data_IF_205091001352
#
_entry.id   IF_205091001352
#
_cell.length_a   1.000
_cell.length_b   1.000
_cell.length_c   1.000
_cell.angle_alpha   90.00
_cell.angle_beta   90.00
_cell.angle_gamma   90.00
#
_symmetry.space_group_name_H-M   'P 1'
#
loop_
_entity.id
_entity.type
_entity.pdbx_description
1 polymer ?
#
# COMPACT_ATOMS: atom_id res chain seq x y z
N UNK A 1 7.50 18.90 -28.04
CA UNK A 1 8.57 19.35 -28.21
C UNK A 1 8.07 20.37 -29.87
N UNK A 2 8.30 19.08 -30.93
CA UNK A 2 8.11 19.22 -32.22
C UNK A 2 6.76 20.72 -32.44
N UNK A 3 5.99 20.71 -31.70
CA UNK A 3 5.17 21.62 -31.61
C UNK A 3 5.70 22.88 -30.57
N UNK A 4 6.45 23.09 -30.07
CA UNK A 4 7.07 24.15 -29.23
C UNK A 4 8.08 24.41 -30.24
N UNK A 5 8.43 23.52 -31.22
CA UNK A 5 9.77 24.20 -32.17
C UNK A 5 8.90 24.92 -33.21
N UNK A 6 7.55 24.17 -33.64
CA UNK A 6 7.01 24.62 -34.19
C UNK A 6 6.68 26.07 -34.14
N UNK A 7 5.87 26.47 -32.98
CA UNK A 7 5.69 27.88 -32.46
C UNK A 7 6.72 28.48 -32.05
N UNK A 8 8.04 28.33 -32.01
CA UNK A 8 9.12 29.42 -32.28
C UNK A 8 9.40 29.48 -33.50
N UNK A 9 9.05 29.46 -34.31
CA UNK A 9 9.13 29.50 -35.45
C UNK A 9 10.66 28.70 -36.21
N UNK A 10 10.66 27.46 -35.55
CA UNK A 10 12.00 26.67 -36.02
C UNK A 10 11.42 25.60 -37.05
N UNK A 11 10.34 25.32 -37.19
CA UNK A 11 9.79 24.51 -37.88
C UNK A 11 7.99 25.15 -38.65
N UNK A 12 8.10 24.82 -40.05
CA UNK A 12 7.02 24.91 -40.68
C UNK A 12 5.76 24.05 -40.24
N UNK A 13 4.54 24.57 -40.91
CA UNK A 13 3.26 24.00 -39.90
C UNK A 13 3.66 22.57 -41.01
N UNK A 14 4.02 22.54 -42.04
CA UNK A 14 4.06 21.24 -42.92
C UNK A 14 4.96 20.32 -42.53
N UNK A 15 5.96 20.75 -41.87
CA UNK A 15 7.43 20.15 -41.69
C UNK A 15 6.82 19.32 -40.08
N UNK A 16 6.05 20.33 -39.28
CA UNK A 16 5.42 19.74 -37.79
C UNK A 16 4.40 18.56 -38.12
N UNK A 17 3.89 19.36 -39.21
CA UNK A 17 2.79 17.77 -39.77
C UNK A 17 3.69 16.32 -40.19
N UNK A 18 4.17 16.76 -41.20
CA UNK A 18 5.25 15.88 -41.01
C UNK A 18 5.86 14.67 -39.88
N UNK A 19 6.53 15.28 -39.15
CA UNK A 19 7.22 14.73 -37.64
C UNK A 19 5.89 14.44 -37.11
N UNK A 20 4.57 14.57 -36.76
CA UNK A 20 3.74 13.97 -36.09
C UNK A 20 3.22 12.57 -37.07
N UNK A 21 2.77 12.31 -38.39
CA UNK A 21 2.59 11.26 -38.82
C UNK A 21 3.81 10.48 -38.72
N UNK A 22 5.23 10.67 -38.64
CA UNK A 22 5.86 9.62 -39.04
C UNK A 22 6.45 9.26 -36.69
N UNK A 23 6.08 10.30 -36.28
CA UNK A 23 5.85 10.00 -34.86
C UNK A 23 4.63 8.45 -34.30
N UNK A 24 4.04 9.08 -35.09
CA UNK A 24 2.27 8.21 -34.75
C UNK A 24 3.01 6.50 -35.76
N UNK A 25 3.15 6.85 -36.98
CA UNK A 25 3.75 5.81 -37.22
C UNK A 25 4.79 4.39 -36.30
N UNK A 26 5.86 5.54 -35.76
CA UNK A 26 7.00 5.06 -35.11
C UNK A 26 6.18 4.28 -33.65
N UNK A 27 5.00 5.12 -33.43
CA UNK A 27 4.41 4.29 -32.04
C UNK A 27 3.70 3.06 -32.60
N UNK A 28 2.95 2.93 -33.79
CA UNK A 28 2.15 1.74 -34.45
C UNK A 28 3.42 0.28 -34.07
N UNK A 29 4.26 0.77 -35.08
CA UNK A 29 5.77 -0.15 -35.67
C UNK A 29 6.40 -0.53 -34.02
N UNK A 30 6.55 0.26 -32.97
CA UNK A 30 6.88 -0.31 -31.43
C UNK A 30 5.94 -0.98 -30.71
N UNK A 31 4.93 -1.01 -30.63
CA UNK A 31 3.07 -1.14 -30.14
C UNK A 31 3.64 -2.93 -30.77
N UNK A 32 3.63 -3.07 -32.05
CA UNK A 32 3.51 -4.31 -32.96
C UNK A 32 4.72 -4.74 -33.25
N UNK A 33 6.01 -4.39 -32.13
CA UNK A 33 7.29 -5.08 -31.83
C UNK A 33 8.14 -4.96 -33.75
N UNK A 34 7.98 -4.00 -34.25
CA UNK A 34 8.61 -4.33 -35.55
C UNK A 34 9.45 -2.99 -35.40
N UNK A 35 9.49 -1.77 -34.32
CA UNK A 35 10.62 -1.09 -33.91
C UNK A 35 11.82 -1.56 -33.01
N UNK A 36 13.11 -2.16 -33.52
CA UNK A 36 14.03 -2.82 -32.93
C UNK A 36 15.18 -1.56 -32.81
N UNK A 37 15.92 -1.69 -31.56
CA UNK A 37 17.05 -1.22 -31.51
C UNK A 37 17.70 -2.17 -32.33
N UNK A 38 19.05 -1.35 -32.73
CA UNK A 38 20.18 -2.20 -33.27
C UNK A 38 21.55 -2.10 -32.36
N UNK A 39 22.47 -2.83 -32.75
CA UNK A 39 23.55 -2.99 -31.53
C UNK A 39 24.60 -1.46 -31.77
N UNK A 40 24.44 -0.85 -32.85
CA UNK A 40 25.06 0.41 -33.03
C UNK A 40 24.39 1.36 -32.48
N UNK A 41 23.12 1.37 -31.75
CA UNK A 41 22.26 2.61 -30.89
C UNK A 41 22.98 2.41 -29.38
N UNK A 42 23.35 3.47 -29.15
CA UNK A 42 23.59 3.73 -27.81
C UNK A 42 22.92 3.34 -26.66
N UNK A 43 21.34 3.60 -26.72
CA UNK A 43 20.61 3.74 -26.21
C UNK A 43 19.28 3.76 -26.76
N UNK A 44 17.80 3.67 -26.24
CA UNK A 44 16.41 3.58 -27.10
C UNK A 44 16.23 4.92 -27.68
N UNK A 45 16.58 6.15 -26.78
CA UNK A 45 16.62 7.75 -27.33
C UNK A 45 17.33 7.53 -28.79
N UNK A 46 18.04 7.35 -28.69
CA UNK A 46 19.44 7.10 -30.19
C UNK A 46 19.13 6.27 -31.56
N UNK A 47 18.08 5.10 -30.65
CA UNK A 47 17.11 4.31 -31.92
C UNK A 47 15.78 4.83 -32.33
N UNK A 48 15.48 5.90 -31.35
CA UNK A 48 14.08 6.41 -31.93
C UNK A 48 14.91 7.63 -32.70
N UNK A 49 15.09 8.06 -32.61
CA UNK A 49 15.82 8.99 -33.11
C UNK A 49 16.39 8.90 -34.53
N UNK A 50 17.13 7.99 -34.83
CA UNK A 50 17.75 7.34 -35.96
C UNK A 50 16.31 6.85 -37.01
N UNK A 51 15.58 5.89 -36.45
CA UNK A 51 14.19 5.67 -36.60
C UNK A 51 13.22 6.74 -37.56
N UNK A 52 13.23 7.74 -36.85
CA UNK A 52 12.68 9.30 -36.90
C UNK A 52 13.38 9.98 -37.86
N UNK A 53 15.11 9.91 -37.78
CA UNK A 53 15.23 10.34 -39.12
C UNK A 53 15.48 9.55 -40.46
N UNK A 54 15.48 8.35 -40.81
CA UNK A 54 14.88 7.67 -41.27
C UNK A 54 14.21 7.51 -42.18
N UNK A 55 12.96 8.47 -41.57
CA UNK A 55 11.81 8.52 -42.14
C UNK A 55 11.48 10.03 -42.60
N UNK A 56 11.60 10.96 -42.13
CA UNK A 56 11.49 12.46 -42.35
C UNK A 56 12.85 12.83 -43.02
N UNK A 57 13.82 12.64 -43.11
CA UNK A 57 15.15 12.99 -43.55
C UNK A 57 16.14 13.34 -42.87
N UNK A 58 17.41 13.69 -42.90
CA UNK A 58 18.90 13.92 -42.07
C UNK A 58 18.32 15.55 -41.36
N UNK A 59 17.45 16.34 -42.35
CA UNK A 59 17.42 17.99 -42.17
C UNK A 59 16.26 18.47 -41.36
N UNK A 60 15.20 17.63 -41.58
CA UNK A 60 14.20 17.65 -40.48
C UNK A 60 14.29 16.67 -39.13
N UNK A 61 14.73 15.74 -39.36
CA UNK A 61 15.16 14.29 -38.00
C UNK A 61 16.28 15.28 -37.10
N UNK A 62 17.15 15.99 -37.89
CA UNK A 62 18.19 16.97 -37.25
C UNK A 62 17.34 18.11 -36.87
N UNK A 63 17.05 18.60 -37.10
CA UNK A 63 16.22 19.93 -36.59
C UNK A 63 15.45 19.64 -35.13
N UNK A 64 14.47 18.29 -34.84
CA UNK A 64 14.13 18.11 -33.87
C UNK A 64 15.08 18.19 -32.45
N UNK A 65 16.00 17.51 -33.05
CA UNK A 65 17.09 17.58 -31.37
C UNK A 65 17.42 19.36 -30.83
N UNK A 66 16.79 20.41 -31.81
CA UNK A 66 17.29 21.72 -31.07
C UNK A 66 16.26 22.01 -29.93
N UNK A 67 17.59 22.67 -28.70
CA UNK A 67 16.91 23.09 -27.59
C UNK A 67 16.65 21.96 -26.60
N UNK A 68 16.55 20.31 -27.47
CA UNK A 68 16.43 18.86 -26.52
C UNK A 68 17.74 18.79 -25.66
N UNK A 69 17.70 18.87 -24.08
CA UNK A 69 19.04 17.74 -23.80
C UNK A 69 18.41 16.49 -23.00
N UNK A 70 18.96 15.47 -23.29
CA UNK A 70 18.71 13.89 -22.49
C UNK A 70 18.31 14.27 -21.03
N UNK A 71 19.05 15.59 -20.05
CA UNK A 71 18.69 15.29 -19.02
C UNK A 71 17.56 15.64 -18.51
N UNK A 72 17.09 16.67 -18.88
CA UNK A 72 15.42 17.30 -18.43
C UNK A 72 14.56 16.33 -19.38
N UNK A 73 14.74 15.90 -20.76
CA UNK A 73 13.78 15.29 -21.19
C UNK A 73 13.79 13.45 -20.28
N UNK A 74 14.78 12.96 -20.33
CA UNK A 74 15.07 11.56 -18.71
C UNK A 74 14.15 12.06 -17.33
N UNK A 75 14.67 13.49 -16.82
CA UNK A 75 13.73 13.65 -15.46
C UNK A 75 12.28 14.23 -15.65
N UNK A 76 11.62 14.39 -16.73
CA UNK A 76 10.70 14.73 -17.43
C UNK A 76 9.68 12.97 -17.41
N UNK A 77 10.54 12.72 -18.07
CA UNK A 77 9.65 10.50 -18.67
C UNK A 77 9.52 9.76 -17.49
N UNK A 78 10.93 9.90 -16.42
CA UNK A 78 10.46 9.52 -14.60
C UNK A 78 9.45 9.65 -14.77
N UNK A 79 9.15 11.42 -14.50
CA UNK A 79 7.81 11.89 -13.86
C UNK A 79 6.95 11.20 -14.42
N UNK A 80 6.66 11.20 -15.51
CA UNK A 80 5.33 10.67 -16.19
C UNK A 80 5.50 9.41 -15.89
N UNK A 81 6.37 8.10 -15.85
CA UNK A 81 6.10 7.17 -15.71
C UNK A 81 5.55 6.56 -14.49
N UNK A 82 6.45 7.30 -13.77
CA UNK A 82 6.34 7.25 -11.97
C UNK A 82 4.54 7.54 -11.83
N UNK A 83 4.16 8.94 -12.09
CA UNK A 83 2.70 9.62 -12.46
C UNK A 83 1.38 8.01 -12.56
N UNK A 84 2.15 7.82 -13.72
CA UNK A 84 1.37 6.63 -14.33
C UNK A 84 1.16 5.35 -13.28
N UNK A 85 2.42 5.10 -12.80
CA UNK A 85 2.39 3.93 -11.98
C UNK A 85 1.62 4.36 -10.88
N UNK A 86 2.02 5.19 -10.16
CA UNK A 86 0.93 5.68 -8.70
C UNK A 86 -0.21 5.33 -9.05
N UNK A 87 -0.81 5.75 -10.27
CA UNK A 87 -2.28 5.71 -10.18
C UNK A 87 -2.89 4.54 -10.10
N UNK A 88 -1.97 3.37 -11.10
CA UNK A 88 -2.71 2.33 -10.81
C UNK A 88 -2.74 1.88 -10.15
N UNK A 89 -0.93 2.04 -8.72
CA UNK A 89 -0.96 1.21 -8.05
C UNK A 89 -2.13 1.79 -6.48
N UNK A 90 -2.58 3.02 -6.86
CA UNK A 90 -3.52 3.92 -6.19
C UNK A 90 -4.96 2.97 -6.22
N UNK A 91 -5.22 2.41 -7.51
CA UNK A 91 -6.65 2.12 -8.02
C UNK A 91 -6.50 0.76 -6.75
N UNK A 92 -5.54 -0.59 -7.05
CA UNK A 92 -5.30 -1.65 -6.42
C UNK A 92 -5.59 -1.33 -4.92
N UNK A 93 -5.12 -0.36 -4.45
CA UNK A 93 -4.94 -0.20 -3.16
C UNK A 93 -6.33 0.24 -2.59
N UNK A 94 -7.62 1.17 -3.41
CA UNK A 94 -8.74 1.43 -3.05
C UNK A 94 -9.59 0.21 -3.52
N UNK A 95 -9.09 -0.77 -4.11
CA UNK A 95 -9.97 -2.02 -4.49
C UNK A 95 -9.68 -3.13 -2.87
N UNK A 96 -8.56 -2.69 -2.01
CA UNK A 96 -7.76 -3.69 -1.38
C UNK A 96 -8.58 -3.50 -0.15
N UNK A 97 -9.11 -1.88 -0.29
CA UNK A 97 -9.73 -1.27 1.29
C UNK A 97 -11.11 -1.58 0.69
N UNK A 98 -11.30 -1.45 -0.57
CA UNK A 98 -12.75 -1.80 -0.72
C UNK A 98 -13.49 -3.43 0.50
N UNK A 99 -12.72 -4.26 -0.40
CA UNK A 99 -12.57 -5.89 -0.29
C UNK A 99 -12.50 -6.49 1.35
N UNK A 100 -11.38 -5.03 2.17
CA UNK A 100 -11.67 -5.18 3.30
C UNK A 100 -12.78 -4.49 4.26
N UNK A 101 -13.50 -3.68 3.42
CA UNK A 101 -14.58 -3.12 4.09
C UNK A 101 -15.77 -4.22 3.79
N UNK A 102 -16.34 -5.31 2.96
CA UNK A 102 -16.96 -6.07 2.66
C UNK A 102 -17.01 -7.18 3.05
N UNK A 103 -15.10 -7.77 3.66
CA UNK A 103 -14.83 -8.85 4.76
C UNK A 103 -15.61 -8.42 5.66
N UNK A 104 -15.58 -6.91 6.60
CA UNK A 104 -15.72 -6.40 7.73
C UNK A 104 -17.23 -6.61 7.80
N UNK A 105 -18.31 -6.41 6.53
CA UNK A 105 -19.94 -6.49 7.04
C UNK A 105 -19.91 -7.70 6.70
N UNK A 106 -19.32 -8.32 6.02
CA UNK A 106 -19.69 -10.01 6.38
C UNK A 106 -19.56 -10.86 8.02
N UNK A 107 -17.79 -10.34 8.46
CA UNK A 107 -18.00 -10.73 9.60
C UNK A 107 -19.53 -9.97 10.74
N UNK A 108 -20.19 -9.21 10.25
CA UNK A 108 -20.91 -8.59 11.21
C UNK A 108 -20.13 -8.48 12.70
N UNK A 109 -21.55 -9.41 13.66
CA UNK A 109 -20.64 -8.93 14.91
C UNK A 109 -20.10 -10.53 15.43
N UNK A 110 -19.42 -11.02 14.89
CA UNK A 110 -18.39 -12.01 15.02
C UNK A 110 -17.67 -12.05 15.81
N UNK A 111 -17.26 -12.53 16.74
CA UNK A 111 -16.08 -12.32 17.33
C UNK A 111 -14.72 -13.21 17.26
N UNK A 112 -13.50 -12.97 17.95
CA UNK A 112 -12.02 -13.52 17.49
C UNK A 112 -11.65 -13.26 19.02
N UNK A 113 -10.19 -13.94 19.73
CA UNK A 113 -9.50 -13.49 20.38
C UNK A 113 -8.49 -12.03 19.93
N UNK A 114 -8.57 -11.18 20.51
CA UNK A 114 -7.76 -9.71 20.17
C UNK A 114 -6.12 -10.61 20.65
N UNK A 115 -4.96 -10.46 20.58
CA UNK A 115 -3.85 -10.70 21.12
C UNK A 115 -2.80 -9.47 20.92
N UNK A 116 -2.10 -9.81 22.11
CA UNK A 116 -0.98 -9.20 22.06
C UNK A 116 0.03 -9.77 22.25
N UNK A 117 1.69 -10.02 21.92
CA UNK A 117 2.71 -10.73 22.02
C UNK A 117 2.33 -12.03 21.51
N UNK A 118 1.14 -12.65 20.69
CA UNK A 118 0.77 -13.55 20.20
C UNK A 118 -0.47 -14.44 21.38
N UNK A 119 -0.13 -13.42 22.31
CA UNK A 119 -1.09 -14.19 23.73
C UNK A 119 -2.58 -13.58 23.57
N UNK A 120 -3.14 -14.57 24.35
CA UNK A 120 -4.97 -14.07 24.28
C UNK A 120 -4.67 -12.57 24.88
N UNK A 121 -5.46 -12.16 24.73
CA UNK A 121 -5.75 -10.73 25.51
C UNK A 121 -6.93 -9.89 25.66
N UNK A 122 -7.86 -9.57 24.84
CA UNK A 122 -9.35 -9.37 25.00
C UNK A 122 -10.23 -9.85 23.71
N UNK A 123 -11.47 -10.10 24.00
CA UNK A 123 -12.11 -10.53 22.71
C UNK A 123 -11.98 -9.22 21.76
N UNK A 124 -12.48 -9.00 20.41
CA UNK A 124 -12.66 -7.86 19.83
C UNK A 124 -13.60 -8.19 18.39
N UNK A 125 -14.31 -7.87 17.58
CA UNK A 125 -15.07 -8.30 16.86
C UNK A 125 -13.64 -8.24 15.86
N UNK A 126 -14.44 -9.48 14.76
CA UNK A 126 -13.78 -9.74 13.76
C UNK A 126 -13.73 -8.61 12.48
N UNK A 127 -14.80 -8.04 12.34
CA UNK A 127 -14.91 -7.06 11.76
C UNK A 127 -13.97 -5.30 12.02
N UNK A 128 -13.28 -5.40 13.38
CA UNK A 128 -12.74 -4.39 14.07
C UNK A 128 -11.45 -5.01 13.51
N UNK A 129 -10.73 -6.06 13.82
CA UNK A 129 -9.52 -6.62 13.50
C UNK A 129 -9.23 -6.12 11.67
N UNK A 130 -10.47 -6.83 10.90
CA UNK A 130 -10.08 -6.39 9.02
C UNK A 130 -10.13 -5.16 9.04
N UNK A 131 -10.67 -4.21 9.81
CA UNK A 131 -10.71 -2.65 9.49
C UNK A 131 -9.57 -2.13 9.47
N UNK A 132 -8.52 -2.76 10.72
CA UNK A 132 -7.43 -2.43 11.39
C UNK A 132 -6.54 -2.36 9.94
N UNK A 133 -6.41 -3.05 9.20
CA UNK A 133 -5.84 -3.77 8.10
C UNK A 133 -6.32 -2.47 6.74
N UNK A 134 -7.33 -1.95 6.37
CA UNK A 134 -7.74 -1.04 5.83
C UNK A 134 -7.12 0.42 5.62
N UNK A 135 -7.17 0.72 7.12
CA UNK A 135 -6.54 1.73 7.41
C UNK A 135 -4.85 2.41 7.33
N UNK A 136 -3.86 1.41 7.20
CA UNK A 136 -2.77 1.90 6.52
C UNK A 136 -3.08 2.10 5.22
N UNK A 137 -3.64 1.23 4.58
CA UNK A 137 -3.40 1.29 3.13
C UNK A 137 -4.43 2.48 2.94
N UNK A 138 -5.38 3.14 3.35
CA UNK A 138 -5.65 4.83 3.24
C UNK A 138 -4.93 5.52 3.22
N UNK A 139 -3.49 5.46 4.20
CA UNK A 139 -3.07 6.22 4.09
C UNK A 139 -1.52 6.15 3.40
N UNK A 140 -1.22 4.67 2.87
CA UNK A 140 -0.92 4.74 1.38
C UNK A 140 -1.43 5.59 -0.17
N UNK A 141 -2.93 5.79 0.09
CA UNK A 141 -3.26 5.99 -0.99
C UNK A 141 -3.34 7.39 -0.86
N UNK A 142 -3.32 8.67 0.65
CA UNK A 142 -3.19 9.70 1.09
C UNK A 142 -1.97 10.14 0.23
N UNK A 143 -0.81 9.17 0.66
CA UNK A 143 0.57 9.32 0.32
C UNK A 143 1.03 9.65 -1.24
N UNK A 144 0.36 8.75 -2.18
CA UNK A 144 0.18 8.83 -3.25
C UNK A 144 -0.31 9.78 -3.55
N UNK A 145 -1.55 10.24 -3.19
CA UNK A 145 -1.84 11.78 -3.73
C UNK A 145 -1.09 12.75 -3.08
N UNK A 146 -0.49 12.98 -1.86
CA UNK A 146 0.13 14.38 -1.62
C UNK A 146 1.53 13.99 -2.68
N UNK A 147 2.03 12.89 -2.75
CA UNK A 147 3.14 12.61 -3.79
C UNK A 147 3.14 12.96 -5.24
N UNK A 148 1.71 12.03 -5.51
CA UNK A 148 1.30 12.81 -7.30
C UNK A 148 1.13 14.90 -7.16
N UNK A 149 0.77 15.23 -6.41
CA UNK A 149 0.43 16.71 -6.45
C UNK A 149 1.91 17.26 -6.68
N UNK A 150 2.79 16.92 -5.47
CA UNK A 150 4.34 17.22 -5.50
C UNK A 150 5.21 16.97 -7.02
N UNK A 151 4.78 15.97 -7.49
CA UNK A 151 5.69 14.93 -9.10
C UNK A 151 5.00 15.89 -10.03
N UNK A 152 3.68 16.82 -9.65
CA UNK A 152 3.45 17.18 -10.82
C UNK A 152 3.93 18.60 -11.61
N UNK A 153 5.03 18.53 -12.01
CA UNK A 153 6.16 19.59 -12.21
C UNK A 153 6.90 19.07 -13.24
N UNK A 154 6.81 19.32 -14.61
CA UNK A 154 7.82 18.82 -16.06
C UNK A 154 9.13 19.53 -15.37
N UNK A 155 10.24 18.89 -15.77
CA UNK A 155 11.46 19.03 -15.99
C UNK A 155 11.63 19.43 -17.60
N UNK A 156 11.07 19.43 -18.10
CA UNK A 156 11.23 20.13 -19.74
C UNK A 156 11.28 21.58 -19.88
N UNK A 157 12.24 22.06 -20.34
CA UNK A 157 12.98 23.21 -20.40
C UNK A 157 14.54 23.54 -20.05
N UNK A 158 14.69 22.66 -18.66
CA UNK A 158 15.90 23.00 -18.10
C UNK A 158 17.22 22.66 -18.67
N UNK A 159 16.87 22.35 -19.97
CA UNK A 159 18.28 21.58 -21.23
C UNK A 159 19.23 20.58 -20.30
N UNK A 160 20.24 20.88 -20.15
CA UNK A 160 21.35 20.16 -19.95
C UNK A 160 21.83 20.72 -18.28
N UNK A 161 21.20 21.68 -17.93
CA UNK A 161 21.22 22.61 -16.56
C UNK A 161 21.63 23.61 -16.29
N UNK A 162 21.13 24.83 -17.57
CA UNK A 162 21.45 25.93 -17.43
C UNK A 162 19.99 26.94 -18.21
N UNK A 163 18.94 26.15 -18.89
CA UNK A 163 18.00 26.38 -19.44
C UNK A 163 18.23 26.04 -21.12
N UNK A 164 16.62 26.56 -21.38
CA UNK A 164 16.89 26.66 -22.65
C UNK A 164 17.05 28.29 -23.42
N UNK A 165 17.79 28.54 -24.69
CA UNK A 165 18.03 29.76 -25.19
C UNK A 165 17.51 30.12 -26.49
N UNK A 166 16.46 28.97 -27.17
CA UNK A 166 15.86 29.16 -28.46
C UNK A 166 14.13 29.51 -27.83
N UNK A 167 13.84 29.76 -26.87
CA UNK A 167 12.83 30.72 -27.13
C UNK A 167 11.74 29.98 -26.91
N UNK A 168 11.79 28.25 -26.55
CA UNK A 168 10.70 27.41 -26.83
C UNK A 168 10.19 27.67 -25.20
N UNK A 169 8.78 27.32 -25.71
CA UNK A 169 7.72 27.38 -24.25
C UNK A 169 7.35 26.30 -23.26
N UNK A 170 8.43 26.33 -22.42
CA UNK A 170 8.26 24.98 -21.30
C UNK A 170 7.03 24.60 -20.41
N UNK A 171 6.45 25.63 -20.29
CA UNK A 171 5.28 25.63 -19.85
C UNK A 171 3.69 24.67 -20.50
N UNK A 172 3.69 25.57 -22.20
CA UNK A 172 2.80 24.94 -22.64
C UNK A 172 3.22 23.08 -23.18
N UNK A 173 4.53 22.93 -23.08
CA UNK A 173 5.09 21.65 -23.37
C UNK A 173 4.50 21.03 -22.17
N UNK A 174 5.00 21.44 -20.88
CA UNK A 174 4.18 20.81 -19.54
C UNK A 174 2.88 20.74 -19.31
N UNK A 175 1.67 21.60 -19.95
CA UNK A 175 0.98 21.58 -20.50
C UNK A 175 0.03 20.50 -21.10
N UNK A 176 0.87 20.23 -21.96
CA UNK A 176 0.73 19.17 -23.48
C UNK A 176 0.90 17.80 -23.03
N UNK A 177 2.18 17.55 -21.58
CA UNK A 177 2.26 16.32 -21.03
C UNK A 177 1.24 15.96 -19.68
N UNK A 178 0.13 16.86 -19.40
CA UNK A 178 -0.67 16.82 -18.70
C UNK A 178 -0.04 17.17 -17.00
N UNK A 179 0.91 17.92 -16.69
CA UNK A 179 1.96 18.85 -15.71
C UNK A 179 0.98 19.81 -15.80
N UNK A 180 1.28 20.24 -14.04
CA UNK A 180 0.45 21.68 -13.69
C UNK A 180 1.26 22.85 -13.55
N UNK A 181 2.55 22.33 -13.85
CA UNK A 181 3.69 23.39 -13.81
C UNK A 181 4.78 23.08 -14.41
N UNK A 182 6.07 23.67 -14.28
CA UNK A 182 7.86 23.60 -14.47
C UNK A 182 8.30 23.82 -13.49
N UNK A 183 9.41 23.35 -13.06
CA UNK A 183 10.40 23.15 -11.73
C UNK A 183 11.32 24.23 -12.67
N UNK A 184 11.07 25.43 -11.13
CA UNK A 184 11.31 26.94 -11.12
C UNK A 184 12.93 27.19 -11.69
N UNK A 185 14.02 25.70 -11.45
CA UNK A 185 15.63 26.01 -11.67
C UNK A 185 15.95 24.91 -12.36
N UNK A 186 16.43 24.94 -13.18
CA UNK A 186 17.11 23.96 -13.91
C UNK A 186 17.93 23.32 -13.45
N UNK A 187 18.64 23.89 -12.57
CA UNK A 187 19.96 22.65 -11.79
C UNK A 187 19.35 22.09 -11.08
N UNK A 188 18.34 22.05 -10.19
CA UNK A 188 17.50 21.11 -9.87
C UNK A 188 16.58 20.18 -10.55
N UNK A 189 16.16 20.71 -11.52
CA UNK A 189 15.33 19.91 -12.27
C UNK A 189 15.82 18.98 -13.31
N UNK A 190 16.90 19.30 -13.64
CA UNK A 190 17.86 17.82 -13.94
C UNK A 190 18.39 16.85 -13.09
N UNK A 191 18.44 17.44 -12.07
CA UNK A 191 19.13 16.34 -10.48
C UNK A 191 18.36 15.91 -9.86
N UNK A 192 17.10 16.84 -9.68
CA UNK A 192 16.12 16.77 -8.49
C UNK A 192 15.54 14.77 -8.68
N UNK A 193 16.05 14.02 -7.57
CA UNK A 193 15.32 12.19 -7.79
C UNK A 193 15.08 12.18 -6.09
N UNK A 194 14.15 13.67 -5.57
CA UNK A 194 13.79 12.93 -4.19
C UNK A 194 12.20 12.63 -4.65
N UNK A 195 11.88 12.82 -5.45
CA UNK A 195 10.26 13.05 -5.79
C UNK A 195 10.48 11.36 -6.12
N UNK A 196 11.03 10.65 -6.98
CA UNK A 196 11.86 9.34 -6.89
C UNK A 196 11.63 8.67 -5.98
N UNK A 197 13.08 8.98 -4.71
CA UNK A 197 13.31 8.22 -3.58
C UNK A 197 11.39 7.91 -2.73
N UNK A 198 10.66 9.51 -2.74
CA UNK A 198 9.42 9.50 -2.07
C UNK A 198 8.73 8.01 -2.60
N UNK A 199 8.97 7.97 -3.86
CA UNK A 199 8.08 6.69 -4.14
C UNK A 199 8.48 5.60 -4.16
N UNK A 200 9.79 5.57 -4.52
CA UNK A 200 10.29 4.35 -3.27
C UNK A 200 9.97 3.95 -2.21
N UNK A 201 9.70 4.88 -1.48
CA UNK A 201 9.46 4.80 -0.18
C UNK A 201 7.93 4.25 0.33
N UNK A 202 7.37 4.96 -0.83
CA UNK A 202 5.48 4.83 -0.31
C UNK A 202 5.34 3.35 -1.01
N UNK A 203 6.44 3.11 -1.94
CA UNK A 203 6.11 1.85 -2.41
C UNK A 203 6.66 0.83 -1.11
N UNK A 204 7.41 0.90 -0.45
CA UNK A 204 7.99 0.61 0.68
C UNK A 204 7.65 -0.11 1.90
N UNK A 205 6.49 1.07 2.18
CA UNK A 205 5.81 1.51 3.45
C UNK A 205 4.51 0.23 2.56
N UNK A 206 3.69 0.87 1.53
CA UNK A 206 2.52 -0.43 1.76
C UNK A 206 3.09 -2.04 1.53
N UNK A 207 4.22 -1.78 0.89
CA UNK A 207 4.76 -3.58 1.48
C UNK A 207 4.61 -3.94 2.20
N UNK A 208 5.31 -2.63 3.48
CA UNK A 208 5.65 -3.08 4.74
C UNK A 208 4.07 -3.49 5.57
N UNK A 209 3.04 -3.08 5.16
CA UNK A 209 1.67 -3.00 5.35
C UNK A 209 0.81 -4.32 5.33
N UNK A 210 1.51 -4.20 3.51
CA UNK A 210 1.03 -6.30 3.06
C UNK A 210 1.61 -7.23 4.02
N UNK A 211 2.72 -7.04 4.35
CA UNK A 211 3.68 -8.10 4.79
C UNK A 211 2.91 -8.21 6.32
N UNK A 212 2.20 -7.33 6.94
CA UNK A 212 1.63 -7.63 8.64
C UNK A 212 0.68 -8.55 8.55
N UNK A 213 -0.39 -7.80 7.49
CA UNK A 213 -1.21 -8.81 7.47
C UNK A 213 -1.28 -10.18 6.32
N UNK A 214 -0.53 -10.25 5.50
CA UNK A 214 0.47 -11.61 5.19
C UNK A 214 0.58 -12.60 6.13
N UNK A 215 1.38 -12.23 6.91
CA UNK A 215 2.06 -12.79 8.36
C UNK A 215 1.04 -13.30 9.06
N UNK A 216 -0.29 -12.65 9.25
CA UNK A 216 -1.20 -12.73 10.43
C UNK A 216 -1.89 -14.12 9.38
N UNK A 217 -2.58 -14.10 8.33
CA UNK A 217 -3.01 -14.94 7.15
C UNK A 217 -1.96 -16.14 7.38
N UNK A 218 -1.04 -16.08 7.01
CA UNK A 218 -0.35 -17.35 7.31
C UNK A 218 -0.40 -18.13 8.68
N UNK A 219 -0.55 -17.17 10.00
CA UNK A 219 -0.71 -17.91 10.98
C UNK A 219 -1.79 -18.09 11.23
N UNK A 220 -2.97 -17.41 10.67
CA UNK A 220 -4.46 -17.78 10.94
C UNK A 220 -5.08 -19.62 10.15
N UNK A 221 -4.04 -19.38 9.13
CA UNK A 221 -4.21 -20.52 8.04
C UNK A 221 -3.52 -22.04 8.49
N UNK A 222 -2.97 -21.77 9.75
CA UNK A 222 -2.22 -22.95 10.08
C UNK A 222 -3.32 -24.10 10.73
N UNK A 223 -2.83 -25.21 11.28
CA UNK A 223 -3.98 -26.08 11.80
C UNK A 223 -4.21 -25.75 13.41
N UNK A 224 -2.63 -25.25 13.94
CA UNK A 224 -3.09 -24.38 15.46
C UNK A 224 -4.07 -23.50 15.48
N UNK A 225 -3.80 -22.52 14.45
CA UNK A 225 -5.23 -21.61 14.73
C UNK A 225 -6.63 -21.76 14.20
N UNK A 226 -6.61 -22.43 13.00
CA UNK A 226 -7.47 -22.56 11.86
C UNK A 226 -8.42 -21.52 11.79
N UNK A 227 -8.25 -20.12 11.86
CA UNK A 227 -9.23 -19.64 11.55
C UNK A 227 -9.27 -19.15 10.07
N UNK A 228 -8.80 -18.99 9.52
CA UNK A 228 -9.33 -19.02 8.18
C UNK A 228 -8.41 -20.37 7.14
N UNK A 229 -9.42 -20.33 5.78
CA UNK A 229 -8.96 -21.30 5.12
C UNK A 229 -8.53 -20.44 3.58
N UNK A 230 -7.54 -20.40 2.76
CA UNK A 230 -7.15 -19.48 1.65
C UNK A 230 -7.73 -20.20 0.86
N UNK A 231 -8.02 -19.87 -0.50
CA UNK A 231 -8.91 -20.92 -1.44
C UNK A 231 -7.72 -21.20 -2.85
N UNK A 232 -7.90 -22.30 -3.18
CA UNK A 232 -7.33 -23.03 -4.12
C UNK A 232 -6.19 -22.07 -5.27
N UNK A 233 -7.01 -20.78 -5.40
CA UNK A 233 -6.46 -20.22 -6.68
C UNK A 233 -5.24 -19.21 -6.10
N UNK A 234 -5.03 -19.62 -4.53
CA UNK A 234 -3.70 -18.50 -4.06
C UNK A 234 -3.41 -19.22 -2.93
N UNK A 235 -3.36 -20.69 -2.72
CA UNK A 235 -2.09 -21.54 -2.24
C UNK A 235 -2.06 -22.75 -2.92
N UNK A 236 -0.46 -23.56 -3.18
CA UNK A 236 -0.48 -24.10 -3.58
C UNK A 236 -0.03 -25.15 -2.44
N UNK A 237 -0.60 -26.57 -3.08
CA UNK A 237 -0.34 -28.13 -3.20
C UNK A 237 1.16 -28.62 -2.82
N UNK A 238 1.33 -29.51 -1.96
CA UNK A 238 2.72 -30.35 -1.95
C UNK A 238 2.64 -31.31 -2.86
N UNK A 239 3.92 -31.75 -3.81
CA UNK A 239 3.83 -32.93 -4.80
C UNK A 239 3.88 -33.88 -3.88
N UNK A 240 4.58 -33.82 -2.55
CA UNK A 240 4.64 -35.44 -1.69
C UNK A 240 3.51 -35.44 -0.71
N UNK A 241 3.01 -34.30 -0.51
CA UNK A 241 2.03 -34.40 0.57
C UNK A 241 0.75 -34.02 0.21
N UNK A 242 -0.09 -34.83 -0.03
CA UNK A 242 -1.52 -34.55 -1.14
C UNK A 242 -2.40 -33.47 -0.14
N UNK A 243 -2.05 -33.77 1.72
CA UNK A 243 -3.25 -32.87 2.36
C UNK A 243 -2.59 -31.34 2.61
N UNK A 244 -1.51 -31.35 2.29
CA UNK A 244 -0.74 -29.39 2.59
C UNK A 244 -1.13 -28.98 1.48
N UNK A 245 -1.52 -27.84 2.27
CA UNK A 245 -2.07 -26.38 1.48
C UNK A 245 -1.22 -25.37 2.14
N UNK A 246 -0.26 -24.48 1.21
CA UNK A 246 0.71 -23.44 1.46
C UNK A 246 0.32 -22.05 1.47
N UNK A 247 0.30 -21.34 2.36
CA UNK A 247 -0.09 -19.82 1.76
C UNK A 247 0.49 -18.96 0.93
N UNK A 248 1.23 -19.41 0.12
CA UNK A 248 1.96 -19.19 -0.89
C UNK A 248 2.16 -17.78 -1.62
N UNK A 249 0.59 -16.88 -1.59
CA UNK A 249 0.91 -15.58 -2.44
C UNK A 249 1.06 -14.74 -1.05
N UNK A 250 0.82 -14.68 0.27
CA UNK A 250 1.11 -14.36 1.94
C UNK A 250 2.27 -14.16 1.83
N UNK A 251 3.02 -15.81 1.92
CA UNK A 251 4.68 -15.86 1.69
C UNK A 251 5.42 -14.89 1.13
N UNK A 252 5.02 -14.65 -0.46
CA UNK A 252 5.18 -13.86 -1.55
C UNK A 252 5.29 -12.75 -1.52
N UNK A 253 4.20 -12.25 -0.66
CA UNK A 253 3.91 -10.80 -0.51
C UNK A 253 5.35 -10.43 0.87
N UNK A 254 4.80 -11.06 1.41
CA UNK A 254 5.94 -10.93 2.70
C UNK A 254 7.02 -10.64 2.28
N UNK A 255 7.75 -11.48 1.42
CA UNK A 255 8.75 -11.74 0.74
C UNK A 255 9.73 -10.73 0.29
N UNK A 256 8.24 -10.30 -0.87
CA UNK A 256 8.83 -9.05 -1.90
C UNK A 256 8.30 -7.99 -1.03
N UNK A 257 8.17 -7.42 0.28
CA UNK A 257 8.41 -6.29 0.66
C UNK A 257 10.03 -5.69 1.29
N UNK A 258 10.17 -7.00 1.58
CA UNK A 258 11.81 -6.93 1.93
C UNK A 258 12.84 -6.33 0.45
N UNK A 259 11.93 -6.91 -0.30
CA UNK A 259 12.88 -6.38 -1.83
C UNK A 259 12.52 -4.58 -1.96
N UNK A 260 11.65 -4.65 -1.72
CA UNK A 260 10.70 -2.83 -1.67
C UNK A 260 11.86 -2.02 -1.26
N UNK A 261 11.96 -2.35 0.35
CA UNK A 261 12.87 -1.81 1.41
C UNK A 261 14.41 -1.68 0.76
N UNK A 262 14.99 -2.50 -0.01
CA UNK A 262 16.23 -2.88 -0.45
C UNK A 262 16.39 -2.00 -1.66
N UNK A 263 15.05 -1.69 -2.51
CA UNK A 263 14.95 -0.67 -3.54
C UNK A 263 15.01 0.37 -3.02
N UNK A 264 14.11 1.03 -1.76
CA UNK A 264 14.61 2.09 -1.55
C UNK A 264 15.90 2.12 -0.75
N UNK A 265 16.42 1.59 0.11
CA UNK A 265 17.49 2.10 0.86
C UNK A 265 19.16 1.80 -0.07
N UNK A 266 18.95 1.40 -1.76
CA UNK A 266 19.89 1.44 -2.83
C UNK A 266 19.61 2.43 -3.46
N UNK A 267 18.72 3.22 -3.74
CA UNK A 267 18.22 4.45 -4.11
C UNK A 267 18.74 5.35 -3.42
N UNK A 268 18.37 5.68 -1.86
CA UNK A 268 19.15 6.70 -1.15
C UNK A 268 20.44 6.97 -1.12
N UNK A 269 20.96 5.38 -1.17
CA UNK A 269 22.77 5.49 -0.82
C UNK A 269 23.31 5.93 -2.41
N UNK A 270 22.36 6.03 -3.44
CA UNK A 270 23.04 6.52 -4.92
C UNK A 270 22.85 7.65 -4.77
N UNK A 271 22.02 8.62 -3.95
CA UNK A 271 21.88 9.61 -4.12
C UNK A 271 22.79 10.84 -3.07
N UNK A 272 22.80 10.00 -2.18
CA UNK A 272 23.45 10.89 -1.22
C UNK A 272 24.79 11.41 -1.68
N UNK A 273 25.30 12.37 -1.44
CA UNK A 273 26.83 13.38 -1.43
C UNK A 273 26.36 13.48 -3.18
N UNK A 274 25.86 13.12 -3.93
CA UNK A 274 25.61 13.85 -5.34
C UNK A 274 25.64 15.41 -5.75
N UNK A 275 26.45 15.80 -6.80
CA UNK A 275 26.50 17.31 -6.29
C UNK A 275 25.09 17.80 -7.51
N UNK A 276 25.03 18.72 -7.75
CA UNK A 276 23.52 19.34 -8.61
C UNK A 276 23.47 19.14 -9.60
N UNK A 277 23.10 19.05 -10.58
CA UNK A 277 23.32 18.81 -12.33
C UNK A 277 23.02 17.14 -12.57
N UNK A 278 23.56 16.44 -14.04
CA UNK A 278 23.64 15.37 -14.15
C UNK A 278 24.84 15.02 -13.41
N UNK A 279 25.04 13.64 -13.01
CA UNK A 279 25.79 12.79 -12.81
C UNK A 279 25.21 11.48 -13.32
N UNK A 280 26.15 10.42 -13.57
CA UNK A 280 26.00 9.51 -14.65
C UNK A 280 25.55 7.98 -13.13
N UNK A 281 25.79 8.62 -12.49
CA UNK A 281 25.45 7.78 -11.07
C UNK A 281 23.43 8.08 -11.05
N UNK A 282 23.25 8.65 -11.83
CA UNK A 282 21.79 8.71 -11.78
C UNK A 282 20.99 7.50 -12.82
N UNK A 283 21.55 7.09 -13.76
CA UNK A 283 21.69 5.94 -14.08
C UNK A 283 20.82 5.17 -13.06
N UNK A 284 21.03 5.22 -11.96
CA UNK A 284 20.92 4.04 -11.23
C UNK A 284 19.35 4.09 -10.49
N UNK A 285 19.00 5.54 -10.40
CA UNK A 285 17.45 6.03 -10.05
C UNK A 285 16.36 5.05 -10.78
N UNK A 286 16.39 4.65 -11.72
CA UNK A 286 15.48 3.43 -12.38
C UNK A 286 15.19 2.25 -12.41
N UNK A 287 16.09 1.26 -11.97
CA UNK A 287 15.80 -0.01 -11.78
C UNK A 287 14.96 0.28 -10.28
N UNK A 288 15.77 0.48 -9.42
CA UNK A 288 15.12 0.33 -8.11
C UNK A 288 13.45 0.48 -8.03
N UNK A 289 13.04 1.77 -9.59
CA UNK A 289 11.88 2.32 -8.58
C UNK A 289 10.87 1.44 -9.55
N UNK A 290 11.84 1.11 -11.03
CA UNK A 290 10.74 0.48 -12.07
C UNK A 290 10.46 -1.18 -11.10
N UNK A 291 11.68 -1.75 -10.29
CA UNK A 291 11.09 -3.19 -10.09
C UNK A 291 10.41 -2.57 -8.81
N UNK A 292 10.09 -1.41 -8.38
CA UNK A 292 9.30 -1.68 -7.32
C UNK A 292 7.99 -1.38 -7.54
N UNK A 293 7.56 -0.50 -8.41
CA UNK A 293 6.30 -0.37 -9.38
C UNK A 293 5.18 -1.78 -10.04
N UNK A 294 7.05 -2.26 -10.64
CA UNK A 294 6.40 -3.72 -11.38
C UNK A 294 6.26 -4.95 -10.35
N UNK A 295 6.62 -4.61 -9.34
CA UNK A 295 6.64 -6.10 -7.86
C UNK A 295 5.20 -5.27 -7.44
N UNK A 296 4.64 -4.33 -7.03
CA UNK A 296 3.72 -3.62 -6.32
C UNK A 296 2.43 -4.48 -7.43
N UNK A 297 2.73 -3.90 -8.77
CA UNK A 297 1.45 -4.12 -9.81
C UNK A 297 1.15 -5.34 -9.88
N UNK A 298 2.23 -6.18 -9.57
CA UNK A 298 2.15 -7.65 -9.95
C UNK A 298 1.43 -8.79 -8.49
N UNK A 299 1.49 -8.02 -7.42
CA UNK A 299 1.47 -8.43 -5.97
C UNK A 299 0.20 -8.33 -5.55
N UNK A 300 -0.17 -7.17 -5.83
CA UNK A 300 -1.64 -6.20 -4.88
C UNK A 300 -2.29 -6.75 -5.49
N UNK A 301 -2.92 -7.40 -7.02
CA UNK A 301 -3.88 -7.91 -7.01
C UNK A 301 -4.38 -9.59 -6.89
N UNK A 302 -2.83 -9.65 -6.70
CA UNK A 302 -3.14 -11.66 -6.25
C UNK A 302 -3.42 -10.99 -4.84
N UNK A 303 -3.00 -10.30 -4.08
CA UNK A 303 -2.91 -10.35 -2.09
C UNK A 303 -4.91 -9.87 -2.15
N UNK A 304 -5.20 -9.03 -3.16
CA UNK A 304 -6.46 -8.64 -3.12
C UNK A 304 -7.22 -9.97 -3.38
N UNK A 305 -6.96 -10.64 -4.38
CA UNK A 305 -8.11 -11.95 -4.90
C UNK A 305 -8.06 -13.02 -3.84
N UNK A 306 -6.63 -13.07 -3.21
CA UNK A 306 -6.50 -14.01 -1.88
C UNK A 306 -7.55 -13.33 -0.71
N UNK A 307 -7.62 -12.02 0.00
CA UNK A 307 -8.23 -11.77 0.97
C UNK A 307 -9.65 -11.51 0.29
N UNK A 308 -9.88 -11.14 -0.73
CA UNK A 308 -11.18 -11.81 -1.33
C UNK A 308 -12.17 -13.01 -1.08
N UNK A 309 -11.72 -13.97 -1.22
CA UNK A 309 -11.89 -15.34 -1.32
C UNK A 309 -11.41 -16.37 -0.31
N UNK A 310 -10.53 -15.81 0.49
CA UNK A 310 -10.38 -16.60 2.11
C UNK A 310 -11.69 -17.06 2.79
N UNK A 311 -11.64 -18.32 3.18
CA UNK A 311 -12.95 -18.49 3.97
C UNK A 311 -12.81 -18.07 5.29
N UNK A 312 -13.40 -17.46 6.11
CA UNK A 312 -13.16 -17.24 7.61
C UNK A 312 -13.80 -18.09 8.66
N UNK A 313 -13.42 -18.80 9.60
CA UNK A 313 -14.14 -19.63 10.37
C UNK A 313 -14.27 -19.52 11.95
N UNK A 314 -15.59 -18.39 12.00
CA UNK A 314 -16.12 -17.63 12.69
C UNK A 314 -16.57 -18.68 14.08
N UNK A 315 -17.14 -19.84 14.15
CA UNK A 315 -16.96 -20.51 15.56
C UNK A 315 -15.67 -21.02 15.78
N UNK A 316 -14.62 -21.54 15.10
CA UNK A 316 -13.54 -21.54 15.69
C UNK A 316 -12.55 -20.20 16.41
N UNK A 317 -13.17 -19.26 15.96
CA UNK A 317 -12.62 -17.64 16.51
C UNK A 317 -13.38 -17.51 17.86
N UNK A 318 -14.97 -17.91 17.79
CA UNK A 318 -15.59 -17.67 19.11
C UNK A 318 -15.30 -18.20 19.92
N UNK A 319 -14.98 -19.73 19.74
CA UNK A 319 -14.36 -20.74 20.69
C UNK A 319 -12.87 -20.49 21.45
N UNK A 320 -12.04 -19.45 21.07
CA UNK A 320 -11.10 -18.99 21.52
C UNK A 320 -10.96 -17.94 21.71
N UNK A 321 -12.14 -16.89 21.92
CA UNK A 321 -12.52 -15.63 22.22
C UNK A 321 -12.20 -15.61 23.73
N UNK A 322 -12.85 -16.66 24.28
CA UNK A 322 -12.96 -16.33 25.92
C UNK A 322 -11.82 -17.35 26.73
N UNK A 323 -10.71 -17.68 25.85
CA UNK A 323 -9.55 -18.73 26.27
C UNK A 323 -9.15 -18.12 27.10
N UNK A 324 -8.72 -18.31 27.87
CA UNK A 324 -7.52 -17.79 28.67
C UNK A 324 -7.03 -16.87 29.68
N UNK A 325 -8.65 -17.09 30.05
CA UNK A 325 -9.09 -16.02 31.17
C UNK A 325 -9.37 -14.62 30.49
N UNK A 326 -9.48 -14.49 29.69
CA UNK A 326 -9.02 -13.40 28.35
C UNK A 326 -10.26 -11.76 28.90
N UNK A 327 -11.73 -12.58 29.43
CA UNK A 327 -12.65 -11.95 30.34
C UNK A 327 -11.96 -11.65 31.76
N UNK A 328 -11.06 -11.71 32.29
CA UNK A 328 -10.51 -10.88 33.44
C UNK A 328 -10.79 -9.40 33.56
N UNK A 329 -10.19 -8.80 32.60
CA UNK A 329 -10.33 -7.15 32.32
C UNK A 329 -11.41 -7.14 32.72
N UNK A 330 -12.62 -7.22 31.83
CA UNK A 330 -13.95 -7.04 31.90
C UNK A 330 -14.59 -7.33 33.94
N UNK A 331 -14.28 -7.86 34.23
CA UNK A 331 -14.60 -8.57 35.80
C UNK A 331 -14.04 -7.31 36.38
N UNK A 332 -12.67 -6.84 36.33
CA UNK A 332 -12.05 -6.07 36.60
C UNK A 332 -12.77 -4.35 36.64
N UNK A 333 -13.06 -3.97 35.37
CA UNK A 333 -13.61 -3.12 35.02
C UNK A 333 -15.15 -3.02 35.62
N UNK A 334 -16.33 -4.63 35.68
CA UNK A 334 -17.29 -4.63 36.77
C UNK A 334 -17.23 -4.12 37.95
N UNK A 335 -15.95 -4.08 38.74
CA UNK A 335 -15.75 -4.09 40.12
C UNK A 335 -15.46 -2.35 40.02
N UNK A 336 -14.87 -2.12 39.16
CA UNK A 336 -14.44 -0.55 39.44
C UNK A 336 -16.32 0.29 38.96
N UNK A 337 -16.56 -0.40 38.46
CA UNK A 337 -18.18 0.57 38.30
C UNK A 337 -18.77 0.41 39.13
N UNK A 338 -18.54 -0.38 40.11
CA UNK A 338 -19.04 -0.84 41.68
C UNK A 338 -18.88 -0.03 42.61
N UNK A 339 -17.73 0.85 42.01
CA UNK A 339 -16.81 1.81 43.40
C UNK A 339 -15.28 0.66 43.72
N UNK A 340 -15.24 0.32 43.50
CA UNK A 340 -13.68 -0.64 44.28
C UNK A 340 -12.67 0.10 43.29
N UNK A 341 -11.92 0.28 43.51
CA UNK A 341 -10.17 1.31 43.13
C UNK A 341 -9.79 0.07 42.58
N UNK A 342 -9.44 0.44 41.45
CA UNK A 342 -8.55 -0.06 40.23
C UNK A 342 -7.32 -0.86 40.68
N UNK A 343 -6.92 -0.25 41.88
CA UNK A 343 -6.08 -1.69 42.53
C UNK A 343 -6.51 -2.64 43.01
N UNK A 344 -7.33 -2.43 43.70
CA UNK A 344 -8.33 -3.60 44.53
C UNK A 344 -9.07 -4.37 43.82
N UNK A 345 -9.39 -4.07 43.05
CA UNK A 345 -10.20 -4.98 41.44
C UNK A 345 -8.83 -5.80 41.16
N UNK A 346 -7.83 -4.78 40.64
CA UNK A 346 -6.84 -5.96 40.11
C UNK A 346 -6.53 -7.28 40.38
N UNK A 347 -6.09 -6.73 42.34
CA UNK A 347 -5.93 -7.65 42.92
C UNK A 347 -6.99 -8.94 43.22
N UNK A 348 -8.39 -8.53 43.12
CA UNK A 348 -9.03 -9.57 43.57
C UNK A 348 -9.57 -10.70 42.22
N UNK A 349 -9.22 -9.72 40.67
CA UNK A 349 -9.11 -10.30 39.78
C UNK A 349 -7.78 -11.60 39.54
N UNK A 350 -6.79 -10.83 40.42
CA UNK A 350 -5.15 -11.67 40.45
C UNK A 350 -5.73 -12.73 41.25
N UNK A 351 -6.27 -13.28 42.22
CA UNK A 351 -6.64 -14.22 42.90
C UNK A 351 -7.83 -14.80 42.40
N UNK A 352 -8.60 -14.39 41.39
CA UNK A 352 -9.70 -14.97 40.63
C UNK A 352 -8.96 -15.71 40.02
N UNK A 353 -7.69 -15.36 38.92
CA UNK A 353 -7.42 -16.16 37.38
C UNK A 353 -6.75 -17.21 38.34
N UNK A 354 -5.98 -16.67 39.33
CA UNK A 354 -5.13 -18.13 40.12
C UNK A 354 -6.07 -18.99 40.29
N UNK A 355 -7.15 -18.88 41.14
CA UNK A 355 -8.34 -20.18 41.14
C UNK A 355 -8.66 -20.83 40.55
N UNK A 356 -8.57 -19.88 39.44
CA UNK A 356 -9.14 -20.72 37.86
C UNK A 356 -7.84 -21.55 37.32
N UNK A 357 -6.58 -21.30 37.21
CA UNK A 357 -5.71 -22.19 37.52
C UNK A 357 -5.33 -23.49 37.68
N UNK A 358 -5.45 -22.85 39.50
CA UNK A 358 -5.52 -24.31 40.66
C UNK A 358 -6.13 -25.66 39.91
N UNK A 359 -7.32 -24.62 39.40
CA UNK A 359 -8.75 -25.85 39.46
C UNK A 359 -9.45 -26.25 37.84
N UNK A 360 -8.03 -25.51 37.15
CA UNK A 360 -8.21 -26.04 35.96
C UNK A 360 -9.17 -25.42 35.08
N UNK A 361 -9.72 -24.62 35.31
CA UNK A 361 -11.23 -23.86 34.64
C UNK A 361 -11.48 -22.63 34.09
N UNK A 362 -11.91 -22.34 33.13
CA UNK A 362 -12.09 -21.02 32.79
C UNK A 362 -13.14 -19.75 33.69
N UNK A 363 -13.00 -18.94 33.80
CA UNK A 363 -13.56 -18.01 34.39
C UNK A 363 -15.34 -18.00 34.35
N UNK A 364 -15.65 -18.44 33.14
CA UNK A 364 -17.13 -18.70 33.04
C UNK A 364 -17.99 -20.33 33.69
N UNK A 365 -16.86 -21.00 33.42
CA UNK A 365 -17.15 -22.37 34.42
C UNK A 365 -17.27 -22.17 36.15
N UNK A 366 -17.03 -21.00 36.57
CA UNK A 366 -16.91 -21.07 38.07
C UNK A 366 -18.75 -20.65 38.86
N UNK A 367 -19.02 -21.18 39.60
CA UNK A 367 -20.49 -21.18 39.96
C UNK A 367 -20.33 -19.65 41.04
N UNK A 368 -21.82 -19.03 41.38
CA UNK A 368 -21.79 -17.88 42.05
C UNK A 368 -20.86 -18.29 43.65
N UNK A 369 -21.43 -19.28 44.18
CA UNK A 369 -20.16 -19.65 45.16
C UNK A 369 -18.72 -19.11 45.11
N UNK A 370 -18.29 -20.02 44.43
CA UNK A 370 -16.85 -20.12 44.21
C UNK A 370 -16.30 -18.46 43.67
N UNK A 371 -17.45 -18.17 43.06
CA UNK A 371 -16.81 -15.87 42.80
C UNK A 371 -16.94 -15.67 44.22
N UNK A 372 -18.29 -15.63 45.28
CA UNK A 372 -17.95 -15.18 46.39
C UNK A 372 -17.17 -15.56 47.41
N UNK A 373 -16.32 -17.10 47.51
CA UNK A 373 -15.17 -17.18 47.92
C UNK A 373 -14.12 -17.20 47.60
N UNK A 374 -14.18 -16.48 46.13
CA UNK A 374 -12.51 -15.63 46.04
C UNK A 374 -12.43 -14.62 46.89
N UNK A 375 -13.92 -13.74 46.61
CA UNK A 375 -14.12 -12.28 47.15
C UNK A 375 -15.63 -11.93 47.20
N UNK A 376 -16.27 -11.39 48.37
CA UNK A 376 -17.25 -10.68 48.49
C UNK A 376 -17.89 -10.03 47.80
N UNK A 377 -17.27 -9.18 46.98
CA UNK A 377 -17.31 -8.42 46.06
C UNK A 377 -17.73 -9.10 44.25
N UNK A 378 -17.14 -10.40 44.57
CA UNK A 378 -17.71 -10.59 43.29
C UNK A 378 -19.31 -11.27 43.23
N UNK A 379 -20.16 -10.34 43.26
CA UNK A 379 -21.58 -10.56 43.80
C UNK A 379 -22.32 -11.42 42.29
N UNK A 380 -23.19 -12.10 42.58
CA UNK A 380 -24.27 -12.68 41.81
C UNK A 380 -24.97 -11.56 40.50
N UNK A 381 -24.79 -11.91 39.21
CA UNK A 381 -24.46 -10.58 38.20
C UNK A 381 -23.06 -10.66 37.28
N UNK A 382 -21.73 -10.93 38.11
CA UNK A 382 -20.66 -11.15 37.49
C UNK A 382 -20.20 -12.13 36.31
N UNK A 383 -21.35 -13.03 36.42
CA UNK A 383 -21.27 -14.12 35.28
C UNK A 383 -21.79 -13.36 34.08
N UNK A 384 -23.09 -12.69 34.25
CA UNK A 384 -23.67 -12.06 33.10
C UNK A 384 -22.47 -11.22 31.88
N UNK A 385 -21.83 -10.83 32.52
CA UNK A 385 -20.52 -9.96 31.52
C UNK A 385 -19.71 -11.22 30.95
N UNK A 386 -19.54 -12.54 31.12
CA UNK A 386 -18.49 -13.28 30.83
C UNK A 386 -18.49 -13.75 29.77
N UNK A 387 -19.28 -13.26 28.92
CA UNK A 387 -19.30 -13.49 27.45
C UNK A 387 -18.55 -12.55 26.71
N UNK A 388 -18.08 -13.31 25.49
CA UNK A 388 -17.09 -12.50 24.45
C UNK A 388 -17.74 -11.02 23.68
N UNK A 389 -19.39 -11.54 23.41
CA UNK A 389 -20.14 -10.35 23.27
C UNK A 389 -20.64 -9.49 24.45
N UNK A 390 -20.48 -9.34 25.51
CA UNK A 390 -20.48 -8.65 26.39
C UNK A 390 -19.48 -7.76 26.70
N UNK A 391 -18.39 -8.38 26.64
CA UNK A 391 -17.22 -7.78 27.03
C UNK A 391 -17.09 -6.80 25.57
N UNK A 392 -17.06 -7.15 23.71
CA UNK A 392 -17.28 -5.90 23.25
C UNK A 392 -18.44 -5.20 22.89
N UNK A 393 -19.27 -5.46 23.59
CA UNK A 393 -20.17 -4.61 23.48
C UNK A 393 -20.27 -3.41 24.59
N UNK A 394 -19.35 -3.36 25.77
CA UNK A 394 -18.76 -2.02 26.51
C UNK A 394 -17.79 -1.09 26.03
N UNK A 395 -17.44 -1.60 24.54
CA UNK A 395 -15.96 -0.91 24.01
C UNK A 395 -16.53 0.24 22.92
N UNK A 396 -17.07 1.07 23.56
CA UNK A 396 -17.78 1.85 23.01
C UNK A 396 -17.37 3.17 22.54
N UNK A 397 -15.85 3.42 22.92
CA UNK A 397 -15.12 4.95 22.45
C UNK A 397 -14.93 4.98 21.02
N UNK A 398 -14.53 5.53 20.35
CA UNK A 398 -14.37 5.99 19.08
C UNK A 398 -13.97 5.08 17.71
N UNK A 399 -12.55 4.57 18.81
CA UNK A 399 -11.59 3.41 18.22
C UNK A 399 -11.75 2.18 18.31
N UNK A 400 -12.85 1.81 18.98
CA UNK A 400 -13.49 0.37 20.32
C UNK A 400 -13.65 -0.49 19.27
N UNK A 401 -14.24 -1.71 19.25
CA UNK A 401 -14.59 -2.88 18.92
C UNK A 401 -15.89 -3.16 18.80
N UNK A 402 -16.83 -2.16 19.86
CA UNK A 402 -18.10 -2.42 19.64
C UNK A 402 -18.63 -2.06 18.35
N UNK A 403 -20.10 -2.79 18.16
CA UNK A 403 -20.79 -3.12 16.98
C UNK A 403 -20.93 -1.24 16.62
N UNK A 404 -21.23 -0.11 17.34
CA UNK A 404 -21.63 1.03 16.76
C UNK A 404 -19.88 1.92 16.53
N UNK A 405 -19.26 0.94 17.07
CA UNK A 405 -17.89 1.83 16.75
C UNK A 405 -17.71 1.58 15.61
N UNK A 406 -17.64 0.43 15.38
CA UNK A 406 -17.17 -0.33 14.03
C UNK A 406 -17.79 -0.22 12.93
N UNK A 407 -19.50 -0.15 12.84
CA UNK A 407 -20.25 0.93 11.77
C UNK A 407 -20.05 2.31 12.08
N UNK A 408 -19.40 2.95 12.65
CA UNK A 408 -18.59 4.48 12.16
C UNK A 408 -17.57 4.44 11.62
N UNK A 409 -16.13 3.65 11.93
CA UNK A 409 -15.60 3.23 10.89
C UNK A 409 -15.39 3.04 9.58
N UNK A 410 -16.43 1.63 9.28
CA UNK A 410 -16.80 1.30 7.96
C UNK A 410 -17.34 3.09 7.05
N UNK A 411 -18.01 3.65 8.17
CA UNK A 411 -18.46 5.05 7.08
C UNK A 411 -17.28 6.01 7.00
N UNK A 412 -16.43 6.12 8.16
CA UNK A 412 -15.26 7.01 7.74
C UNK A 412 -14.78 6.62 6.57
N UNK A 413 -14.05 5.30 6.96
CA UNK A 413 -13.27 4.46 5.31
C UNK A 413 -14.01 4.74 3.96
N UNK A 414 -15.55 4.64 3.97
CA UNK A 414 -16.75 4.99 2.58
C UNK A 414 -16.11 6.44 2.16
N UNK A 415 -16.74 7.23 3.40
CA UNK A 415 -16.48 8.45 2.79
C UNK A 415 -15.18 9.42 2.50
N UNK A 416 -14.35 8.23 3.44
CA UNK A 416 -12.57 9.10 2.67
C UNK A 416 -12.30 8.26 1.37
N UNK A 417 -13.01 7.08 1.01
CA UNK A 417 -12.87 6.46 -0.29
C UNK A 417 -13.61 7.37 -1.77
N UNK A 418 -15.08 7.49 -1.47
CA UNK A 418 -15.54 8.48 -2.12
C UNK A 418 -15.20 10.09 -2.31
N UNK A 419 -14.74 10.74 -1.63
CA UNK A 419 -13.47 11.60 -1.30
C UNK A 419 -12.48 11.27 -2.54
N UNK A 420 -11.79 10.47 -2.50
CA UNK A 420 -10.46 10.20 -3.66
C UNK A 420 -11.29 10.34 -5.33
N UNK A 421 -12.73 9.49 -5.06
CA UNK A 421 -13.46 8.97 -6.56
C UNK A 421 -13.88 10.68 -7.09
N UNK A 422 -13.98 11.55 -6.28
CA UNK A 422 -14.26 13.19 -6.63
C UNK A 422 -13.14 14.40 -6.90
N UNK A 423 -11.93 13.69 -6.82
CA UNK A 423 -10.44 14.40 -6.64
C UNK A 423 -10.09 13.67 -7.97
#
# INVERSE_FOLDING_TARGET
>A
HAKALQAAGYLSAEQLATVQAALESMQEDFLEGRLQPRPDDEDVHGALERELIARVGDDLGGAIRAGRSRNDQIATFVRMYLRDRARGIRQILIEIINILLLRSEEAGEQVMPGRTHFQHAQPVLVAHYVLAHAWPLLRNVQRLDDWSARNNHSAYGAGALAGGGLGLDAHQVATDLGFDAVLPNSLDATSARDTVAEFAYIAAQVGVDMSRLAEELIVFSTAEFGYITLHDSYATGSSMMPQKKNPDIAELARGKSGRLVGNLTGLLTTLKALPLAYNRDLQEDKEPVFDSAETLLLVLPAFAGMVATMEMHYDRMAEQATAGHSLATDVADWLVVRGMSFRDAHEVVGRLVAYCDDKGVELGALSDEEFQAVSPALEPGVRDILTASESVSKKTGPSGTSAASVAAQREALRSALAAFEAS
#
